data_IF_267209702297
#
_entry.id   IF_267209702297
#
_cell.length_a   1.000
_cell.length_b   1.000
_cell.length_c   1.000
_cell.angle_alpha   90.00
_cell.angle_beta   90.00
_cell.angle_gamma   90.00
#
_symmetry.space_group_name_H-M   'P 1'
#
loop_
_entity.id
_entity.type
_entity.pdbx_description
1 polymer ?
#
# COMPACT_ATOMS: atom_id res chain seq x y z
N UNK A 1 73.00 -38.87 1.01
CA UNK A 1 73.62 -38.04 0.54
C UNK A 1 72.65 -36.84 0.47
N UNK A 2 72.37 -35.99 0.81
CA UNK A 2 73.08 -34.28 1.01
C UNK A 2 73.21 -33.84 -0.33
N UNK A 3 72.73 -32.76 -1.19
CA UNK A 3 72.58 -31.73 -0.21
C UNK A 3 71.24 -30.44 -0.74
N UNK A 4 70.46 -29.81 0.08
CA UNK A 4 69.62 -28.10 -0.14
C UNK A 4 70.72 -27.94 -0.80
N UNK A 5 69.88 -26.58 -1.42
CA UNK A 5 70.34 -24.95 -1.38
C UNK A 5 68.90 -24.63 -1.42
N UNK A 6 69.22 -23.42 -0.53
CA UNK A 6 68.22 -22.10 -0.64
C UNK A 6 68.30 -21.06 -1.38
N UNK A 7 66.85 -20.59 -1.40
CA UNK A 7 66.31 -19.28 -1.70
C UNK A 7 67.14 -18.50 -2.60
N UNK A 8 66.31 -17.79 -3.28
CA UNK A 8 66.27 -16.09 -2.69
C UNK A 8 65.18 -15.74 -3.96
N UNK A 9 64.06 -14.59 -3.06
CA UNK A 9 63.48 -14.33 -3.21
C UNK A 9 63.96 -12.71 -3.48
N UNK A 10 63.54 -12.04 -4.35
CA UNK A 10 63.63 -10.37 -4.18
C UNK A 10 62.21 -10.21 -5.10
N UNK A 11 61.83 -9.15 -4.12
CA UNK A 11 60.53 -8.37 -4.58
C UNK A 11 61.07 -7.12 -4.74
N UNK A 12 60.24 -6.25 -5.99
CA UNK A 12 59.88 -5.12 -5.98
C UNK A 12 59.04 -4.87 -6.83
N UNK A 13 58.28 -3.92 -6.67
CA UNK A 13 57.02 -2.69 -6.85
C UNK A 13 57.85 -1.52 -6.19
N UNK A 14 57.13 -0.44 -6.23
CA UNK A 14 57.24 0.91 -8.17
C UNK A 14 58.08 1.60 -8.05
N UNK A 15 57.72 2.61 -8.75
CA UNK A 15 58.41 4.09 -8.92
C UNK A 15 56.88 4.98 -9.33
N UNK A 16 56.30 5.68 -8.18
CA UNK A 16 55.14 6.45 -8.23
C UNK A 16 55.37 7.39 -9.29
N UNK A 17 54.31 7.07 -10.00
CA UNK A 17 53.75 8.86 -10.79
C UNK A 17 53.54 9.49 -10.68
N UNK A 18 53.36 10.77 -10.24
CA UNK A 18 52.57 11.70 -9.67
C UNK A 18 51.97 12.31 -10.99
N UNK A 19 50.42 11.93 -10.75
CA UNK A 19 49.67 12.87 -11.81
C UNK A 19 49.43 14.44 -11.01
N UNK A 20 50.36 15.23 -11.74
CA UNK A 20 49.83 16.62 -12.35
C UNK A 20 48.83 17.17 -12.40
N UNK A 21 48.05 17.38 -11.21
CA UNK A 21 46.54 18.24 -11.59
C UNK A 21 47.28 19.58 -12.05
N UNK A 22 47.08 19.68 -13.59
CA UNK A 22 46.82 21.38 -13.81
C UNK A 22 45.45 22.06 -13.68
N UNK A 23 45.35 22.86 -12.73
CA UNK A 23 44.36 23.28 -12.52
C UNK A 23 44.34 24.47 -14.09
N UNK A 24 43.31 24.33 -14.46
CA UNK A 24 42.92 25.88 -15.13
C UNK A 24 42.02 26.65 -14.82
N UNK A 25 42.26 27.54 -14.09
CA UNK A 25 41.52 28.69 -14.00
C UNK A 25 40.95 29.22 -15.26
N UNK A 26 39.04 29.24 -14.98
CA UNK A 26 38.96 30.25 -15.81
C UNK A 26 38.39 31.63 -15.85
N UNK A 27 38.87 32.25 -17.14
CA UNK A 27 38.98 33.55 -17.08
C UNK A 27 37.84 34.36 -17.34
N UNK A 28 37.83 34.84 -16.51
CA UNK A 28 36.95 35.69 -16.59
C UNK A 28 36.73 37.06 -17.94
N UNK A 29 35.65 37.40 -18.55
CA UNK A 29 36.14 38.14 -19.66
C UNK A 29 34.57 38.93 -19.09
N UNK A 30 34.57 40.01 -18.91
CA UNK A 30 33.12 40.70 -19.18
C UNK A 30 33.67 41.48 -20.10
N UNK A 31 32.29 41.62 -21.33
CA UNK A 31 32.28 43.00 -22.33
C UNK A 31 30.71 43.26 -22.57
N UNK A 32 30.27 44.32 -21.88
CA UNK A 32 28.77 45.10 -22.07
C UNK A 32 29.05 45.44 -23.60
N UNK A 33 27.50 45.48 -24.11
CA UNK A 33 26.84 46.43 -25.03
C UNK A 33 27.24 46.74 -26.54
N UNK A 34 26.01 45.96 -27.11
CA UNK A 34 24.73 46.89 -27.65
C UNK A 34 24.37 45.97 -28.80
N UNK A 35 22.69 45.77 -28.79
CA UNK A 35 22.27 46.13 -29.63
C UNK A 35 22.17 45.24 -31.17
N UNK A 36 21.22 44.20 -31.01
CA UNK A 36 19.88 44.13 -32.08
C UNK A 36 18.94 42.81 -32.20
N UNK A 37 17.91 42.92 -32.69
CA UNK A 37 17.15 42.27 -32.88
C UNK A 37 16.63 40.35 -33.00
N UNK A 38 15.76 40.31 -32.24
CA UNK A 38 14.54 39.44 -31.99
C UNK A 38 15.02 37.52 -32.79
N UNK A 39 14.87 36.43 -31.77
CA UNK A 39 13.64 35.84 -32.16
C UNK A 39 13.60 35.21 -30.66
N UNK A 40 12.50 34.73 -30.29
CA UNK A 40 12.22 33.72 -29.18
C UNK A 40 12.28 32.67 -29.79
N UNK A 41 13.29 32.10 -29.62
CA UNK A 41 13.06 30.46 -28.82
C UNK A 41 13.49 29.84 -27.80
N UNK A 42 12.22 30.06 -26.66
CA UNK A 42 12.87 29.42 -25.67
C UNK A 42 13.31 27.98 -25.42
N UNK A 43 14.21 27.56 -25.46
CA UNK A 43 14.77 26.29 -24.85
C UNK A 43 14.96 25.71 -23.61
N UNK A 44 14.25 24.86 -22.60
CA UNK A 44 14.55 24.62 -21.39
C UNK A 44 15.77 24.42 -20.59
N UNK A 45 16.21 25.35 -19.50
CA UNK A 45 17.16 25.42 -19.13
C UNK A 45 17.45 24.02 -18.44
N UNK A 46 18.50 23.86 -18.66
CA UNK A 46 19.27 22.23 -17.49
C UNK A 46 19.11 23.24 -16.13
N UNK A 47 18.13 22.11 -15.47
CA UNK A 47 18.24 22.20 -13.95
C UNK A 47 18.73 21.16 -13.54
N UNK A 48 19.42 21.51 -12.45
CA UNK A 48 20.75 20.89 -11.51
C UNK A 48 20.35 19.07 -11.29
N UNK A 49 20.95 18.16 -11.38
CA UNK A 49 21.59 16.78 -11.15
C UNK A 49 20.95 16.83 -9.72
N UNK A 50 19.66 16.38 -9.13
CA UNK A 50 19.20 15.96 -7.77
C UNK A 50 19.84 14.41 -7.57
N UNK A 51 20.56 14.13 -6.80
CA UNK A 51 21.39 12.90 -6.97
C UNK A 51 20.04 11.96 -5.87
N UNK A 52 19.83 10.76 -6.48
CA UNK A 52 18.53 10.26 -5.72
C UNK A 52 19.61 9.44 -4.89
N UNK A 53 19.37 9.48 -3.63
CA UNK A 53 19.51 8.33 -2.55
C UNK A 53 18.43 7.29 -2.33
N UNK A 54 18.66 6.37 -2.27
CA UNK A 54 18.05 5.33 -1.66
C UNK A 54 18.45 4.63 -0.50
N UNK A 55 17.92 4.70 0.89
CA UNK A 55 18.03 4.46 1.79
C UNK A 55 16.91 3.24 2.34
N UNK A 56 17.80 2.16 2.49
CA UNK A 56 17.19 0.47 2.81
C UNK A 56 16.80 0.34 4.19
N UNK A 57 15.50 0.25 3.89
CA UNK A 57 14.82 -0.23 5.39
C UNK A 57 13.84 -1.43 5.50
N UNK A 58 14.39 -2.71 5.74
CA UNK A 58 14.02 -3.62 6.03
C UNK A 58 13.08 -3.54 6.79
N UNK A 59 11.71 -4.51 6.51
CA UNK A 59 10.38 -4.76 7.44
C UNK A 59 10.16 -6.01 7.16
N UNK A 60 9.90 -6.95 8.88
CA UNK A 60 9.93 -8.39 8.57
C UNK A 60 8.30 -8.34 8.90
N UNK A 61 8.22 -9.60 8.08
CA UNK A 61 6.55 -10.49 8.03
C UNK A 61 6.01 -10.39 9.37
N UNK A 62 4.54 -10.87 9.32
CA UNK A 62 3.79 -10.88 10.94
C UNK A 62 3.21 -12.33 10.80
N UNK A 63 3.39 -12.59 12.05
CA UNK A 63 2.86 -14.43 12.32
C UNK A 63 1.57 -14.77 12.80
N UNK A 64 0.85 -15.76 12.05
CA UNK A 64 -0.96 -15.78 12.44
C UNK A 64 -1.09 -16.63 13.72
N UNK A 65 -2.38 -16.60 13.93
CA UNK A 65 -3.01 -17.22 14.45
C UNK A 65 -4.31 -17.65 14.02
N UNK A 66 -5.10 -18.96 14.27
CA UNK A 66 -5.96 -19.85 13.65
C UNK A 66 -6.49 -20.41 15.28
N UNK A 67 -7.87 -20.13 15.46
CA UNK A 67 -8.66 -20.71 16.44
C UNK A 67 -9.97 -20.60 15.39
N UNK A 68 -10.83 -21.53 15.27
CA UNK A 68 -11.24 -22.69 15.51
C UNK A 68 -12.15 -23.14 16.69
N UNK A 69 -13.34 -23.03 16.93
CA UNK A 69 -14.05 -23.65 18.09
C UNK A 69 -14.36 -24.87 17.88
N UNK A 70 -15.08 -25.68 19.00
CA UNK A 70 -16.41 -25.95 18.78
C UNK A 70 -16.92 -26.15 20.29
N UNK A 71 -17.85 -27.28 20.62
CA UNK A 71 -19.18 -27.40 20.56
C UNK A 71 -20.16 -28.08 22.26
N UNK A 72 -20.96 -28.43 21.56
CA UNK A 72 -22.11 -28.78 22.37
C UNK A 72 -23.14 -28.43 23.15
N UNK A 73 -24.55 -28.87 24.09
CA UNK A 73 -25.25 -29.96 22.91
C UNK A 73 -26.34 -30.27 24.68
N UNK A 74 -27.45 -30.05 24.10
CA UNK A 74 -28.92 -31.04 24.53
C UNK A 74 -28.77 -31.33 25.80
N UNK A 75 -30.80 -31.09 26.01
CA UNK A 75 -31.37 -32.18 27.48
C UNK A 75 -32.31 -31.46 28.14
N UNK A 76 -33.57 -31.51 28.12
CA UNK A 76 -34.33 -32.25 28.88
C UNK A 76 -34.69 -31.75 30.47
N UNK A 77 -35.89 -31.59 30.99
CA UNK A 77 -37.12 -32.76 31.10
C UNK A 77 -37.52 -31.43 32.30
N UNK A 78 -39.16 -31.85 32.22
CA UNK A 78 -40.09 -31.16 33.33
C UNK A 78 -39.93 -32.08 34.78
N UNK A 79 -40.67 -31.69 35.83
CA UNK A 79 -41.43 -31.97 36.57
C UNK A 79 -41.59 -31.09 38.08
N UNK A 80 -42.96 -31.03 38.93
CA UNK A 80 -42.97 -29.88 39.63
C UNK A 80 -42.88 -30.85 41.17
N UNK A 81 -43.03 -30.23 42.37
CA UNK A 81 -43.33 -29.96 43.55
C UNK A 81 -44.18 -29.17 44.57
N UNK A 82 -45.30 -29.61 44.74
CA UNK A 82 -46.35 -29.27 45.56
C UNK A 82 -45.56 -29.61 46.89
N UNK A 83 -46.33 -28.24 47.83
CA UNK A 83 -47.06 -28.61 49.22
C UNK A 83 -47.18 -27.63 50.01
N UNK A 84 -48.21 -27.14 50.92
CA UNK A 84 -48.98 -27.64 52.01
C UNK A 84 -48.65 -26.18 52.77
N UNK A 85 -49.18 -25.47 53.68
CA UNK A 85 -50.23 -26.60 54.71
C UNK A 85 -51.16 -25.01 55.22
N UNK A 86 -52.31 -24.97 55.78
CA UNK A 86 -52.96 -24.50 57.10
C UNK A 86 -52.63 -23.23 58.09
N UNK A 87 -53.15 -22.11 58.00
CA UNK A 87 -54.01 -22.36 59.81
C UNK A 87 -54.86 -21.29 59.77
N UNK A 88 -56.11 -22.02 60.51
CA UNK A 88 -57.13 -20.95 60.58
C UNK A 88 -57.02 -20.45 62.19
N UNK A 89 -57.91 -19.57 62.29
CA UNK A 89 -57.93 -18.52 63.03
C UNK A 89 -59.12 -17.26 63.23
N UNK A 90 -60.17 -17.86 63.27
CA UNK A 90 -61.82 -16.64 63.60
C UNK A 90 -61.91 -16.74 65.28
N UNK A 91 -61.83 -15.82 66.10
CA UNK A 91 -63.34 -15.28 66.82
C UNK A 91 -64.05 -14.34 66.64
N UNK A 92 -65.16 -14.80 66.68
CA UNK A 92 -66.75 -14.03 66.60
C UNK A 92 -66.81 -12.90 68.04
N UNK A 93 -67.62 -11.54 67.59
CA UNK A 93 -67.94 -10.90 68.54
C UNK A 93 -69.46 -10.13 67.94
N UNK A 94 -70.37 -9.97 68.80
CA UNK A 94 -72.18 -10.03 68.47
C UNK A 94 -72.28 -8.98 68.02
N UNK A 95 -73.43 -8.65 67.45
CA UNK A 95 -74.44 -7.75 66.86
C UNK A 95 -74.85 -7.40 68.23
N UNK A 96 -75.80 -6.30 68.16
CA UNK A 96 -77.10 -5.90 68.73
C UNK A 96 -77.69 -5.31 66.89
N UNK A 97 -79.55 -5.72 67.26
CA UNK A 97 -80.65 -5.56 66.34
C UNK A 97 -80.26 -3.62 66.38
N UNK A 98 -81.25 -3.11 65.44
CA UNK A 98 -81.96 -3.09 64.78
C UNK A 98 -83.25 -1.65 65.10
N UNK A 99 -84.48 -1.01 64.27
CA UNK A 99 -84.19 -0.50 63.51
C UNK A 99 -84.72 0.82 62.66
N UNK A 100 -84.83 1.62 62.44
CA UNK A 100 -85.44 2.72 61.94
C UNK A 100 -85.20 2.67 60.35
N UNK A 101 -86.79 2.20 59.90
CA UNK A 101 -87.19 2.26 58.39
C UNK A 101 -87.33 4.23 57.67
N UNK A 102 -86.99 4.55 56.48
CA UNK A 102 -87.25 5.33 56.02
C UNK A 102 -87.30 4.86 54.45
N UNK A 103 -87.93 4.72 53.71
CA UNK A 103 -88.65 4.44 52.40
C UNK A 103 -88.44 5.71 51.60
N UNK A 104 -87.63 5.55 50.74
CA UNK A 104 -87.44 6.93 49.79
C UNK A 104 -88.88 6.37 48.46
N UNK A 105 -89.87 7.35 48.74
CA UNK A 105 -91.05 7.33 47.68
C UNK A 105 -90.68 7.27 46.73
N UNK A 106 -91.17 5.73 45.98
CA UNK A 106 -91.19 5.72 44.53
C UNK A 106 -91.82 6.67 43.71
N UNK A 107 -91.59 7.72 43.10
CA UNK A 107 -92.29 8.06 42.19
C UNK A 107 -92.34 7.57 40.96
N UNK A 108 -93.88 6.85 40.89
CA UNK A 108 -94.11 5.79 39.46
C UNK A 108 -94.60 6.76 38.33
N UNK A 109 -93.28 6.87 37.83
CA UNK A 109 -93.37 7.10 35.99
C UNK A 109 -94.32 5.80 35.33
N UNK A 110 -95.51 5.88 35.72
CA UNK A 110 -96.07 5.08 34.65
C UNK A 110 -95.75 5.86 32.96
N UNK A 111 -94.75 4.94 32.77
CA UNK A 111 -94.56 4.77 31.25
C UNK A 111 -95.45 3.44 31.16
N UNK A 112 -96.27 4.05 29.91
CA UNK A 112 -97.14 2.63 29.62
C UNK A 112 -96.70 2.04 29.34
N UNK A 113 -97.20 0.17 29.81
CA UNK A 113 -96.79 -1.42 29.31
C UNK A 113 -98.25 -0.99 28.13
N UNK A 114 -96.90 -1.13 26.99
CA UNK A 114 -97.58 -1.69 25.79
C UNK A 114 -96.88 -3.03 25.22
N UNK A 115 -98.40 -3.81 25.29
CA UNK A 115 -98.56 -5.36 25.13
C UNK A 115 -97.34 -5.88 24.29
N UNK A 116 -96.08 -5.51 23.89
CA UNK A 116 -95.20 -6.26 22.86
C UNK A 116 -95.33 -7.95 22.95
N UNK A 117 -95.77 -8.11 21.93
CA UNK A 117 -95.17 -9.00 21.18
C UNK A 117 -94.40 -9.75 21.29
N UNK A 118 -94.38 -11.50 21.57
CA UNK A 118 -93.43 -12.63 21.96
C UNK A 118 -91.77 -11.95 20.70
N UNK A 119 -92.60 -12.04 19.36
CA UNK A 119 -91.74 -11.48 18.28
C UNK A 119 -90.60 -10.18 18.86
N UNK A 120 -91.03 -9.30 19.06
CA UNK A 120 -90.40 -7.86 19.75
C UNK A 120 -89.17 -8.37 20.99
N UNK A 121 -89.96 -9.22 21.99
CA UNK A 121 -89.31 -9.70 22.75
C UNK A 121 -87.83 -10.63 22.24
N UNK A 122 -87.69 -11.27 21.50
CA UNK A 122 -86.92 -12.04 20.65
C UNK A 122 -86.16 -10.96 20.14
N UNK A 123 -86.30 -10.52 19.17
CA UNK A 123 -85.86 -9.10 18.35
C UNK A 123 -85.05 -8.26 19.58
N UNK A 124 -85.32 -7.94 20.25
CA UNK A 124 -84.80 -7.42 21.19
C UNK A 124 -83.25 -8.13 21.87
N UNK A 125 -83.61 -9.45 22.13
CA UNK A 125 -82.54 -10.17 22.58
C UNK A 125 -81.56 -10.85 21.43
N UNK A 126 -81.51 -10.51 20.62
CA UNK A 126 -81.09 -10.80 18.84
C UNK A 126 -80.43 -9.61 18.66
N UNK A 127 -81.02 -8.46 19.17
CA UNK A 127 -80.19 -7.03 18.63
C UNK A 127 -79.05 -6.93 19.98
N UNK A 128 -79.56 -7.37 21.36
CA UNK A 128 -78.39 -7.41 22.60
C UNK A 128 -77.47 -8.29 22.46
N UNK A 129 -78.03 -9.57 21.28
CA UNK A 129 -76.33 -10.42 21.57
C UNK A 129 -76.13 -10.04 20.27
N UNK A 130 -76.30 -9.01 18.76
CA UNK A 130 -75.36 -8.65 18.11
C UNK A 130 -74.82 -7.13 18.98
N UNK A 131 -75.59 -6.81 19.37
CA UNK A 131 -74.67 -5.37 19.98
C UNK A 131 -73.53 -6.22 20.97
N UNK A 132 -74.04 -6.88 21.87
CA UNK A 132 -72.85 -8.00 22.74
C UNK A 132 -71.74 -8.44 21.96
N UNK A 133 -72.02 -9.21 21.07
CA UNK A 133 -70.65 -9.81 19.93
C UNK A 133 -69.84 -8.50 19.42
N UNK A 134 -70.70 -7.32 18.54
CA UNK A 134 -70.10 -6.68 18.70
C UNK A 134 -69.26 -5.54 19.52
N UNK A 135 -69.48 -5.12 20.54
CA UNK A 135 -68.74 -4.97 21.94
C UNK A 135 -68.07 -5.77 22.56
N UNK A 136 -68.15 -6.72 22.55
CA UNK A 136 -67.08 -8.33 22.49
C UNK A 136 -65.45 -8.03 21.21
N UNK A 137 -66.36 -7.68 20.25
CA UNK A 137 -65.42 -7.84 18.83
C UNK A 137 -64.39 -6.26 18.84
N UNK A 138 -64.79 -5.49 18.88
CA UNK A 138 -64.21 -3.85 19.66
C UNK A 138 -63.42 -4.22 20.91
N UNK A 139 -63.69 -4.87 21.76
CA UNK A 139 -62.66 -4.83 22.86
C UNK A 139 -61.27 -5.78 22.58
N UNK A 140 -61.73 -7.04 21.91
CA UNK A 140 -60.77 -7.81 21.42
C UNK A 140 -59.81 -7.01 20.53
N UNK A 141 -60.12 -6.51 19.50
CA UNK A 141 -59.73 -4.91 18.91
C UNK A 141 -59.02 -4.03 19.17
N UNK A 142 -59.45 -3.77 20.37
CA UNK A 142 -58.76 -2.88 21.41
C UNK A 142 -57.55 -3.41 22.59
N UNK A 143 -58.14 -4.22 22.96
CA UNK A 143 -56.98 -5.23 23.69
C UNK A 143 -55.96 -5.91 22.90
N UNK A 144 -55.60 -6.01 21.84
CA UNK A 144 -54.84 -6.09 21.08
C UNK A 144 -53.42 -4.95 20.65
N UNK A 145 -54.37 -3.69 21.12
CA UNK A 145 -53.51 -2.62 20.65
C UNK A 145 -53.14 -1.74 22.27
N UNK A 146 -52.85 -2.67 22.88
CA UNK A 146 -53.33 -1.32 24.36
C UNK A 146 -51.55 -2.35 24.85
N UNK A 147 -51.06 -1.51 25.44
CA UNK A 147 -49.48 -1.28 25.98
C UNK A 147 -49.81 -2.37 27.50
N UNK A 148 -48.65 -3.26 27.88
CA UNK A 148 -48.57 -3.67 29.24
C UNK A 148 -49.27 -3.43 30.77
N UNK A 149 -48.79 -1.54 30.17
CA UNK A 149 -49.12 -1.11 31.28
C UNK A 149 -50.49 -0.99 31.68
N UNK A 150 -51.27 -0.74 30.64
CA UNK A 150 -52.75 -0.06 30.15
C UNK A 150 -53.53 -1.38 30.45
N UNK A 151 -52.97 -2.36 30.09
CA UNK A 151 -53.47 -3.84 30.44
C UNK A 151 -53.64 -3.82 31.84
N UNK A 152 -52.67 -3.84 32.99
CA UNK A 152 -52.74 -3.68 33.97
C UNK A 152 -53.42 -2.46 34.88
N UNK A 153 -53.77 -1.69 34.15
CA UNK A 153 -54.16 0.01 34.46
C UNK A 153 -55.83 -0.73 34.68
N UNK A 154 -56.50 -1.38 33.34
CA UNK A 154 -57.71 -1.26 33.07
C UNK A 154 -58.19 -2.86 33.81
N UNK A 155 -57.39 -3.56 34.19
CA UNK A 155 -57.69 -5.11 34.54
C UNK A 155 -57.79 -4.71 36.38
N UNK A 156 -57.56 -3.85 36.80
CA UNK A 156 -57.12 -3.29 38.10
C UNK A 156 -58.50 -2.74 38.46
N UNK A 157 -59.05 -1.50 37.24
CA UNK A 157 -60.06 -0.95 37.40
C UNK A 157 -61.57 -1.98 37.09
N UNK A 158 -61.38 -3.11 36.47
CA UNK A 158 -62.13 -4.01 36.31
C UNK A 158 -62.58 -4.76 37.66
N UNK A 159 -61.67 -4.93 38.42
CA UNK A 159 -61.48 -5.53 39.64
C UNK A 159 -62.04 -4.97 40.62
N UNK A 160 -61.66 -3.54 40.53
CA UNK A 160 -62.43 -2.89 42.04
C UNK A 160 -64.03 -2.78 41.32
N UNK A 161 -64.09 -2.69 40.37
CA UNK A 161 -65.52 -2.95 39.78
C UNK A 161 -66.65 -4.20 39.79
N UNK A 162 -65.72 -4.87 40.20
CA UNK A 162 -66.21 -6.70 40.05
C UNK A 162 -66.27 -6.80 41.23
N UNK A 163 -65.51 -6.25 42.51
CA UNK A 163 -65.54 -6.30 44.03
C UNK A 163 -66.52 -5.71 44.45
N UNK A 164 -66.87 -4.22 44.06
CA UNK A 164 -68.08 -3.80 44.43
C UNK A 164 -69.23 -4.03 44.06
N UNK A 165 -69.62 -5.39 43.16
CA UNK A 165 -70.65 -5.79 42.71
C UNK A 165 -71.01 -6.98 43.40
N UNK A 166 -69.88 -7.49 44.30
CA UNK A 166 -70.11 -8.64 45.36
C UNK A 166 -69.92 -10.18 44.42
N UNK A 167 -69.03 -10.00 43.26
CA UNK A 167 -69.00 -11.31 42.25
C UNK A 167 -67.72 -11.69 42.53
N UNK A 168 -68.09 -12.94 42.61
CA UNK A 168 -66.43 -13.84 42.88
C UNK A 168 -65.57 -14.62 41.21
N UNK A 169 -64.82 -13.02 41.21
CA UNK A 169 -64.30 -13.37 39.66
C UNK A 169 -62.56 -13.46 40.23
N UNK A 170 -62.30 -14.37 40.77
CA UNK A 170 -61.07 -14.71 40.96
C UNK A 170 -60.38 -15.80 39.97
N UNK A 171 -61.06 -16.82 39.09
CA UNK A 171 -60.52 -17.02 38.10
C UNK A 171 -60.64 -16.54 37.18
N UNK A 172 -61.25 -15.18 36.88
CA UNK A 172 -60.88 -14.24 35.64
C UNK A 172 -60.12 -13.29 35.90
N UNK A 173 -59.29 -13.16 37.25
CA UNK A 173 -58.46 -12.45 37.56
C UNK A 173 -57.14 -13.36 36.94
N UNK A 174 -57.34 -14.34 37.80
CA UNK A 174 -56.05 -14.98 37.01
C UNK A 174 -55.75 -15.32 35.03
N UNK A 175 -57.26 -15.68 34.68
CA UNK A 175 -57.18 -15.14 33.73
C UNK A 175 -55.77 -14.64 32.93
N UNK A 176 -56.98 -13.17 33.32
CA UNK A 176 -55.78 -11.58 32.98
C UNK A 176 -54.48 -11.80 33.25
N UNK A 177 -54.50 -11.74 34.54
CA UNK A 177 -52.91 -12.22 35.03
C UNK A 177 -52.47 -12.64 34.15
N UNK A 178 -52.43 -13.96 33.43
CA UNK A 178 -51.96 -14.81 32.87
C UNK A 178 -51.50 -14.31 31.27
N UNK A 179 -52.86 -13.98 30.98
CA UNK A 179 -52.77 -13.20 29.71
C UNK A 179 -51.46 -11.60 29.72
N UNK A 180 -51.76 -10.75 31.26
CA UNK A 180 -51.02 -9.92 30.78
C UNK A 180 -48.80 -10.38 30.87
N UNK A 181 -49.03 -11.10 31.73
CA UNK A 181 -47.64 -11.96 31.85
C UNK A 181 -47.46 -12.46 30.19
N UNK A 182 -48.41 -13.11 29.48
CA UNK A 182 -48.35 -13.13 28.05
C UNK A 182 -47.24 -12.65 27.43
N UNK A 183 -48.53 -11.50 27.26
CA UNK A 183 -47.80 -10.31 26.41
C UNK A 183 -46.50 -9.29 26.82
N UNK A 184 -46.37 -9.57 28.21
CA UNK A 184 -45.14 -9.31 29.06
C UNK A 184 -44.04 -9.86 28.34
N UNK A 185 -43.96 -11.26 28.29
CA UNK A 185 -42.80 -12.08 27.63
C UNK A 185 -42.50 -11.67 25.93
N UNK A 186 -43.83 -11.98 25.48
CA UNK A 186 -43.58 -11.35 23.85
C UNK A 186 -43.03 -10.16 23.75
N UNK A 187 -43.33 -9.08 24.64
CA UNK A 187 -42.91 -7.58 24.46
C UNK A 187 -41.45 -7.73 24.79
N UNK A 188 -40.87 -8.30 25.59
CA UNK A 188 -39.15 -8.71 26.18
C UNK A 188 -38.90 -9.48 25.24
N UNK A 189 -38.87 -10.50 24.79
CA UNK A 189 -39.04 -11.46 23.51
C UNK A 189 -38.51 -10.58 22.42
N UNK A 190 -39.13 -9.55 21.78
CA UNK A 190 -38.89 -9.10 20.66
C UNK A 190 -37.92 -7.87 20.56
N UNK A 191 -38.16 -7.08 21.99
CA UNK A 191 -36.85 -5.99 22.26
C UNK A 191 -35.99 -6.66 22.17
N UNK A 192 -35.51 -7.91 23.03
CA UNK A 192 -34.26 -8.62 23.08
C UNK A 192 -33.38 -9.05 21.94
N UNK A 193 -34.42 -9.63 20.88
CA UNK A 193 -34.34 -10.34 19.44
C UNK A 193 -33.58 -8.23 18.85
N UNK A 194 -34.05 -7.30 18.47
CA UNK A 194 -34.11 -6.06 18.19
C UNK A 194 -32.67 -5.99 18.79
N UNK A 195 -32.49 -5.99 19.69
CA UNK A 195 -31.10 -5.33 20.21
C UNK A 195 -30.03 -6.30 20.10
N UNK A 196 -30.44 -7.49 19.81
CA UNK A 196 -28.76 -8.04 19.94
C UNK A 196 -29.19 -8.32 17.63
N UNK A 197 -30.13 -8.18 16.77
CA UNK A 197 -29.60 -7.90 15.50
C UNK A 197 -28.58 -6.32 15.78
N UNK A 198 -29.57 -5.44 16.10
CA UNK A 198 -28.26 -3.98 15.96
C UNK A 198 -27.11 -3.68 16.57
N UNK A 199 -27.01 -4.37 17.60
CA UNK A 199 -25.36 -4.37 18.29
C UNK A 199 -24.58 -5.41 17.71
N UNK A 200 -24.66 -6.50 16.77
CA UNK A 200 -24.31 -7.75 16.41
C UNK A 200 -24.00 -6.81 14.90
N UNK A 201 -24.96 -6.58 14.30
CA UNK A 201 -24.84 -5.33 13.23
C UNK A 201 -23.50 -4.29 13.09
N UNK A 202 -23.73 -3.59 14.16
CA UNK A 202 -23.07 -2.72 14.28
C UNK A 202 -21.48 -2.87 14.18
N UNK A 203 -21.38 -4.10 15.12
CA UNK A 203 -20.49 -4.19 15.75
C UNK A 203 -19.28 -5.13 14.38
N UNK A 204 -19.84 -6.00 13.76
CA UNK A 204 -19.35 -6.32 12.40
C UNK A 204 -19.24 -5.04 11.22
N UNK A 205 -19.82 -4.20 11.07
CA UNK A 205 -19.66 -2.63 10.42
C UNK A 205 -18.73 -2.23 10.59
N UNK A 206 -18.56 -1.91 11.83
CA UNK A 206 -17.25 -1.41 12.76
C UNK A 206 -15.94 -2.15 12.47
N UNK A 207 -15.80 -3.83 12.19
CA UNK A 207 -15.19 -4.26 11.88
C UNK A 207 -14.18 -4.20 10.02
N UNK A 208 -15.69 -4.30 9.33
CA UNK A 208 -15.43 -4.42 8.42
C UNK A 208 -14.36 -2.91 8.07
N UNK A 209 -15.20 -1.72 8.64
CA UNK A 209 -14.88 -0.38 8.60
C UNK A 209 -13.39 0.06 8.75
N UNK A 210 -12.68 -1.17 9.65
CA UNK A 210 -11.40 -1.28 10.24
C UNK A 210 -10.37 -1.54 9.23
N UNK A 211 -11.49 -2.51 8.71
CA UNK A 211 -10.91 -3.76 7.44
C UNK A 211 -10.49 -3.50 6.21
N UNK A 212 -11.34 -2.67 5.67
CA UNK A 212 -11.27 -1.89 4.21
C UNK A 212 -10.40 -0.26 4.62
N UNK A 213 -10.21 -0.14 6.13
CA UNK A 213 -9.36 1.16 6.29
C UNK A 213 -7.84 0.80 6.05
N UNK A 214 -7.68 -0.36 6.27
CA UNK A 214 -6.41 -0.82 7.15
C UNK A 214 -5.91 -1.86 4.88
N UNK A 215 -7.10 -2.25 4.49
CA UNK A 215 -6.30 -2.56 2.93
C UNK A 215 -6.43 -1.29 1.67
N UNK A 216 -7.20 -0.18 2.27
CA UNK A 216 -7.04 0.69 1.58
C UNK A 216 -5.73 1.50 2.05
N UNK A 217 -5.17 1.67 3.20
CA UNK A 217 -3.56 2.16 3.19
C UNK A 217 -2.72 1.26 2.76
N UNK A 218 -2.73 -0.40 2.59
CA UNK A 218 -1.74 -1.01 1.56
C UNK A 218 -1.46 -0.82 0.58
N UNK A 219 -2.77 -0.52 0.05
CA UNK A 219 -3.10 -0.22 -1.57
C UNK A 219 -2.78 1.23 -1.65
N UNK A 220 -2.24 2.07 -0.85
CA UNK A 220 -1.87 3.42 -1.16
C UNK A 220 -0.66 3.43 -1.15
N UNK A 221 0.34 2.79 -0.32
CA UNK A 221 1.65 2.12 -0.19
C UNK A 221 2.00 1.51 -0.92
N UNK A 222 1.46 0.58 -1.60
CA UNK A 222 1.75 -0.51 -3.38
C UNK A 222 2.02 0.50 -3.92
N UNK A 223 0.76 1.46 -4.26
CA UNK A 223 0.55 2.97 -5.08
C UNK A 223 1.85 3.81 -5.82
N UNK A 224 2.03 3.83 -4.53
CA UNK A 224 3.61 4.75 -3.91
C UNK A 224 4.75 4.46 -4.41
N UNK A 225 4.79 2.83 -3.68
CA UNK A 225 6.32 2.08 -3.94
C UNK A 225 6.26 1.76 -5.48
N UNK A 226 5.21 1.46 -6.37
CA UNK A 226 5.23 1.23 -7.38
C UNK A 226 5.81 2.51 -8.52
N UNK A 227 4.55 3.74 -8.14
CA UNK A 227 5.22 4.90 -8.48
C UNK A 227 6.35 5.24 -8.67
N UNK A 228 7.40 4.96 -7.58
CA UNK A 228 8.31 5.57 -6.88
C UNK A 228 9.22 4.09 -8.06
N UNK A 229 9.04 2.94 -8.51
CA UNK A 229 9.89 1.98 -8.72
C UNK A 229 9.80 2.20 -10.51
N UNK A 230 8.48 2.68 -10.70
CA UNK A 230 8.54 3.21 -12.07
C UNK A 230 9.57 4.27 -12.73
N UNK A 231 9.61 5.66 -11.85
CA UNK A 231 10.59 6.61 -11.42
C UNK A 231 11.73 6.18 -11.74
N UNK A 232 12.75 5.04 -10.90
CA UNK A 232 13.71 4.72 -10.99
C UNK A 232 14.04 3.79 -12.40
N UNK A 233 12.80 2.94 -12.53
CA UNK A 233 13.02 2.48 -14.50
C UNK A 233 13.27 3.54 -15.12
N UNK A 234 12.26 4.75 -15.33
CA UNK A 234 12.78 5.86 -16.19
C UNK A 234 14.28 6.50 -15.91
N UNK A 235 14.59 6.51 -15.05
CA UNK A 235 15.80 7.01 -14.58
C UNK A 235 17.25 6.33 -15.22
N UNK A 236 16.85 4.86 -15.17
CA UNK A 236 17.74 3.71 -15.76
C UNK A 236 17.52 4.20 -17.20
N UNK A 237 16.87 4.06 -17.72
CA UNK A 237 16.71 4.17 -19.41
C UNK A 237 17.34 5.45 -19.52
N UNK A 238 17.18 6.20 -18.92
CA UNK A 238 17.77 7.30 -19.53
C UNK A 238 18.98 6.83 -19.54
N UNK A 239 19.78 6.66 -18.03
CA UNK A 239 20.94 6.32 -18.14
C UNK A 239 21.62 5.51 -19.05
N UNK A 240 20.84 4.07 -19.42
CA UNK A 240 21.21 3.27 -20.57
C UNK A 240 21.71 3.91 -21.82
N UNK A 241 20.78 5.00 -22.06
CA UNK A 241 20.64 5.50 -23.36
C UNK A 241 22.36 6.55 -23.28
N UNK A 242 22.00 7.18 -22.26
CA UNK A 242 23.58 8.14 -22.51
C UNK A 242 24.97 7.32 -22.11
N UNK A 243 24.85 5.85 -21.41
CA UNK A 243 26.13 4.66 -22.10
C UNK A 243 25.90 3.97 -23.58
N UNK A 244 24.75 4.18 -23.94
CA UNK A 244 24.99 3.46 -25.47
C UNK A 244 25.39 5.13 -26.09
N UNK A 245 25.01 5.78 -26.05
CA UNK A 245 25.92 7.45 -26.98
C UNK A 245 27.12 7.08 -26.73
N UNK A 246 27.52 7.04 -25.23
CA UNK A 246 29.28 7.18 -25.31
C UNK A 246 29.67 5.90 -25.74
N UNK A 247 29.47 4.69 -25.85
CA UNK A 247 29.74 3.77 -26.21
C UNK A 247 29.95 3.59 -27.90
N UNK A 248 28.92 4.63 -28.50
CA UNK A 248 28.92 4.79 -29.96
C UNK A 248 30.07 5.25 -29.89
N UNK A 249 30.20 6.51 -29.40
CA UNK A 249 31.18 7.78 -29.86
C UNK A 249 32.94 7.01 -29.20
N UNK A 250 32.91 6.03 -28.24
CA UNK A 250 34.00 5.83 -28.56
C UNK A 250 34.42 4.44 -29.42
N UNK A 251 33.56 3.89 -29.98
CA UNK A 251 33.70 2.92 -30.96
C UNK A 251 34.29 3.12 -32.13
N UNK A 252 33.91 4.37 -31.92
CA UNK A 252 33.93 5.75 -33.61
C UNK A 252 35.18 6.25 -33.68
N UNK A 253 35.69 6.69 -32.31
CA UNK A 253 36.80 7.34 -31.75
C UNK A 253 37.82 6.35 -32.11
N UNK A 254 37.91 4.84 -31.51
CA UNK A 254 38.49 4.12 -32.02
C UNK A 254 38.67 3.10 -32.96
N UNK A 255 37.95 3.35 -34.12
CA UNK A 255 38.01 2.84 -35.14
C UNK A 255 38.72 3.71 -36.65
N UNK A 256 38.57 5.40 -36.15
CA UNK A 256 39.56 6.54 -36.64
C UNK A 256 40.76 6.11 -36.17
N UNK A 257 40.97 6.30 -35.31
CA UNK A 257 42.47 6.45 -34.38
C UNK A 257 42.88 4.73 -34.72
N UNK A 258 42.23 3.91 -35.37
CA UNK A 258 42.81 2.33 -35.72
C UNK A 258 43.21 2.78 -37.22
N UNK A 259 42.50 3.76 -37.98
CA UNK A 259 43.23 3.72 -39.70
C UNK A 259 44.36 4.57 -39.41
N UNK A 260 44.45 5.79 -38.65
CA UNK A 260 45.53 6.41 -38.20
C UNK A 260 46.43 5.63 -38.11
N UNK A 261 46.73 4.69 -37.18
CA UNK A 261 47.56 3.81 -36.83
C UNK A 261 47.88 3.05 -38.21
N UNK A 262 47.20 2.65 -38.90
CA UNK A 262 47.49 1.71 -39.82
C UNK A 262 48.41 2.57 -41.09
N UNK A 263 47.98 3.49 -41.33
CA UNK A 263 48.83 4.51 -41.97
C UNK A 263 49.82 5.30 -41.61
N UNK A 264 49.78 5.35 -40.49
CA UNK A 264 51.46 5.66 -39.74
C UNK A 264 52.67 4.12 -39.94
N UNK A 265 51.79 3.10 -39.41
CA UNK A 265 52.59 1.99 -39.72
C UNK A 265 53.59 1.70 -41.50
N UNK A 266 52.31 1.98 -41.91
CA UNK A 266 52.67 2.09 -43.67
C UNK A 266 53.59 2.87 -44.33
N UNK A 267 53.54 4.17 -43.38
CA UNK A 267 54.41 5.60 -43.62
C UNK A 267 55.93 5.13 -43.27
N UNK A 268 55.74 4.55 -41.86
CA UNK A 268 57.40 3.65 -41.06
C UNK A 268 57.93 2.39 -42.09
N UNK A 269 57.01 1.97 -42.47
CA UNK A 269 57.82 0.71 -43.16
C UNK A 269 57.68 1.33 -44.54
N UNK A 270 57.56 2.02 -45.45
CA UNK A 270 58.12 2.79 -46.76
C UNK A 270 59.45 3.29 -46.07
N UNK A 271 59.82 4.43 -45.10
CA UNK A 271 60.76 4.76 -44.90
C UNK A 271 62.06 4.00 -44.29
N UNK A 272 61.71 3.27 -43.89
CA UNK A 272 62.77 1.59 -42.92
C UNK A 272 63.03 1.29 -44.40
N UNK A 273 62.22 1.12 -45.78
CA UNK A 273 62.35 0.78 -46.66
C UNK A 273 63.76 1.83 -47.37
N UNK A 274 63.02 3.15 -47.79
CA UNK A 274 63.65 3.93 -48.28
C UNK A 274 65.26 4.01 -47.36
N UNK A 275 65.54 4.03 -46.17
CA UNK A 275 66.79 3.84 -45.27
C UNK A 275 67.41 2.66 -45.32
N UNK A 276 66.93 1.64 -46.39
CA UNK A 276 67.78 0.88 -46.43
C UNK A 276 68.34 0.74 -47.60
N UNK A 277 67.49 1.49 -48.70
CA UNK A 277 67.80 2.04 -50.02
C UNK A 277 69.14 2.96 -49.64
N UNK A 278 69.16 3.55 -49.10
CA UNK A 278 69.64 4.65 -48.66
C UNK A 278 71.82 4.62 -48.31
N UNK A 279 71.02 3.34 -47.57
CA UNK A 279 72.60 2.79 -46.47
C UNK A 279 73.08 1.65 -47.63
N UNK A 280 72.59 1.36 -48.64
CA UNK A 280 73.38 0.57 -49.44
C UNK A 280 74.04 1.22 -50.50
N UNK A 281 73.53 2.50 -50.81
CA UNK A 281 74.00 3.24 -51.76
C UNK A 281 75.36 4.44 -51.32
N UNK A 282 74.84 4.57 -49.90
CA UNK A 282 76.20 5.38 -49.35
C UNK A 282 77.42 4.39 -48.97
N UNK A 283 76.76 3.07 -48.70
CA UNK A 283 78.25 2.01 -48.43
C UNK A 283 78.65 2.16 -50.45
N UNK A 284 78.12 1.63 -51.33
CA UNK A 284 78.62 1.83 -52.34
C UNK A 284 79.59 3.18 -52.64
N UNK A 285 79.35 4.33 -52.71
CA UNK A 285 79.75 5.66 -52.43
C UNK A 285 81.11 5.49 -51.51
N UNK A 286 80.39 5.27 -50.36
CA UNK A 286 82.00 5.19 -49.35
C UNK A 286 83.55 3.99 -50.17
N UNK A 287 82.97 3.36 -50.88
CA UNK A 287 83.42 1.98 -51.35
C UNK A 287 84.20 2.87 -52.49
N UNK A 288 83.41 3.59 -53.42
CA UNK A 288 84.39 4.62 -54.84
C UNK A 288 85.04 5.46 -54.19
N UNK A 289 84.49 6.13 -52.61
CA UNK A 289 85.76 7.18 -52.62
C UNK A 289 86.75 6.81 -52.02
N UNK A 290 86.67 5.69 -50.97
CA UNK A 290 88.02 4.74 -50.95
C UNK A 290 89.15 4.50 -51.92
N UNK A 291 88.60 4.14 -53.05
CA UNK A 291 89.20 3.79 -54.10
C UNK A 291 89.65 4.83 -54.79
N UNK A 292 89.05 5.77 -54.92
CA UNK A 292 89.73 7.02 -55.45
C UNK A 292 91.01 7.73 -54.45
N UNK A 293 90.61 7.48 -53.60
CA UNK A 293 91.50 7.63 -51.98
C UNK A 293 92.66 7.43 -52.90
N UNK A 294 93.27 5.80 -53.01
CA UNK A 294 94.30 5.14 -53.58
C UNK A 294 94.62 5.64 -54.77
N UNK A 295 93.60 5.67 -55.18
CA UNK A 295 94.22 6.19 -56.95
C UNK A 295 94.63 7.35 -56.60
N UNK A 296 94.28 8.81 -56.36
CA UNK A 296 95.07 9.62 -56.17
C UNK A 296 96.70 9.50 -55.12
N UNK A 297 96.50 8.81 -54.41
CA UNK A 297 97.85 8.51 -53.45
C UNK A 297 98.58 7.73 -54.44
N UNK A 298 98.27 7.13 -55.33
CA UNK A 298 99.40 6.33 -56.47
C UNK A 298 99.86 7.54 -57.21
N UNK A 299 98.85 8.24 -57.74
CA UNK A 299 99.09 9.46 -58.70
C UNK A 299 99.85 10.11 -57.86
N UNK A 300 99.85 10.81 -56.62
CA UNK A 300 101.07 11.67 -55.81
C UNK A 300 102.53 10.85 -55.69
N UNK A 301 102.05 9.41 -55.55
CA UNK A 301 103.41 8.75 -55.85
C UNK A 301 104.42 9.11 -57.01
N UNK A 302 103.47 8.34 -57.95
CA UNK A 302 104.29 8.75 -58.62
C UNK A 302 104.27 10.13 -59.60
N UNK A 303 103.81 11.36 -59.41
CA UNK A 303 104.50 12.55 -59.83
C UNK A 303 105.62 12.64 -59.03
N UNK A 304 105.15 12.64 -57.66
CA UNK A 304 107.00 12.46 -56.86
C UNK A 304 108.44 12.04 -57.41
N UNK A 305 108.01 10.96 -57.91
CA UNK A 305 108.94 10.12 -58.61
C UNK A 305 109.41 10.31 -60.00
N UNK A 306 108.47 11.52 -60.52
CA UNK A 306 108.70 12.20 -62.10
C UNK A 306 109.45 13.39 -61.77
N UNK A 307 108.99 14.35 -60.43
CA UNK A 307 109.59 15.40 -60.25
C UNK A 307 111.09 14.94 -59.72
N UNK A 308 111.67 13.83 -59.23
CA UNK A 308 112.60 13.48 -58.41
C UNK A 308 113.69 13.03 -59.68
N UNK A 309 112.92 12.51 -61.23
CA UNK A 309 114.12 11.84 -61.95
C UNK A 309 114.01 13.33 -63.14
N UNK A 310 113.14 13.95 -62.84
CA UNK A 310 112.99 15.64 -63.54
C UNK A 310 114.29 16.11 -62.77
N UNK A 311 114.15 16.54 -61.82
CA UNK A 311 115.20 17.24 -61.15
C UNK A 311 116.94 16.20 -61.26
N UNK A 312 116.93 15.05 -61.28
CA UNK A 312 118.12 14.42 -61.37
C UNK A 312 118.58 14.93 -62.76
N UNK A 313 117.70 14.89 -63.70
CA UNK A 313 118.18 15.33 -65.50
C UNK A 313 118.83 16.40 -65.12
N UNK A 314 117.61 17.70 -64.94
CA UNK A 314 117.99 18.78 -64.85
C UNK A 314 119.87 19.09 -63.90
N UNK A 315 120.05 18.46 -62.83
CA UNK A 315 121.53 18.59 -62.43
C UNK A 315 122.47 18.03 -63.58
N UNK A 316 122.40 17.03 -63.89
CA UNK A 316 123.23 16.38 -64.93
C UNK A 316 123.25 17.18 -66.45
N UNK A 317 122.62 18.24 -66.87
CA UNK A 317 122.45 19.28 -67.79
C UNK A 317 123.16 20.19 -67.40
N UNK A 318 122.85 20.75 -66.17
CA UNK A 318 124.19 22.16 -65.26
C UNK A 318 125.60 21.33 -65.11
N UNK A 319 125.95 20.18 -65.34
CA UNK A 319 126.82 19.47 -64.97
C UNK A 319 127.71 19.92 -66.28
N UNK A 320 127.64 20.30 -67.27
CA UNK A 320 128.10 20.37 -68.71
C UNK A 320 128.46 22.29 -68.80
#
# INVERSE_FOLDING_TARGET
MVRKSRKLEQRSEPPNVRRSSRFRQSVVYANDASDSSENEEELPRITAIRKCNSEKKKMSAPAGNKQQLPPLAIGQEMVPEETAETMDGVPVVELPSSPVEEKPKHDRLFLHEQERTEEDRQRLIDAACVFKSELVARLKNSAGNLSTTEMKILASNCYDVLEVLGDNFTSFKSEVNKLIVQHQKVQSAAKDKEAWNDWDMKAHYFEQAQYFSKVKQELLFAEENLSEAKSKVNCLMVKKEEMTDALRMLTEELYEEGERVKSMTQERDRLKLTHSEIEVELRGLNAKKNEASVAFETYNAAKAEFERMSDQLMQLINKK
#
